data_IF_945775033384
#
_entry.id   IF_945775033384
#
_cell.length_a   1.000
_cell.length_b   1.000
_cell.length_c   1.000
_cell.angle_alpha   90.00
_cell.angle_beta   90.00
_cell.angle_gamma   90.00
#
_symmetry.space_group_name_H-M   'P 1'
#
loop_
_entity.id
_entity.type
_entity.pdbx_description
1 polymer ?
#
# COMPACT_ATOMS: atom_id res chain seq x y z
N UNK A 1 -5.69 3.92 -10.25
CA UNK A 1 -5.04 4.07 -8.99
C UNK A 1 -3.38 3.12 -8.91
N UNK A 2 -2.94 4.28 -8.44
CA UNK A 2 -1.27 3.42 -7.59
C UNK A 2 -1.00 2.75 -6.69
N UNK A 3 -2.33 2.12 -5.98
CA UNK A 3 -2.20 2.05 -4.48
C UNK A 3 -1.47 0.69 -4.58
N UNK A 4 -1.10 0.25 -3.81
CA UNK A 4 -0.66 -1.55 -3.65
C UNK A 4 -0.29 -1.14 -1.79
N UNK A 5 -0.37 -2.60 -1.28
CA UNK A 5 -0.36 -3.41 -0.01
C UNK A 5 0.88 -3.66 0.54
N UNK A 6 1.31 -3.88 1.64
CA UNK A 6 2.46 -4.41 2.56
C UNK A 6 1.58 -5.05 3.39
N UNK A 7 1.68 -6.29 3.41
CA UNK A 7 1.25 -7.45 4.47
C UNK A 7 2.86 -7.03 5.40
N UNK A 8 2.66 -6.61 6.71
CA UNK A 8 3.51 -7.21 7.48
C UNK A 8 4.10 -8.30 8.17
N UNK A 9 5.24 -8.99 8.36
CA UNK A 9 5.59 -10.12 9.25
C UNK A 9 5.28 -10.01 10.59
N UNK A 10 4.81 -11.53 11.26
CA UNK A 10 4.36 -11.52 12.64
C UNK A 10 5.72 -11.37 13.70
N UNK A 11 7.12 -12.16 12.71
CA UNK A 11 7.92 -12.04 13.86
C UNK A 11 9.34 -10.93 13.91
N UNK A 12 8.82 -9.52 13.40
CA UNK A 12 9.37 -8.77 13.54
C UNK A 12 8.66 -7.18 14.49
N UNK A 13 8.67 -7.94 15.61
CA UNK A 13 7.42 -6.99 16.48
C UNK A 13 8.11 -5.33 17.41
N UNK A 14 9.37 -5.39 16.77
CA UNK A 14 9.61 -4.42 17.19
C UNK A 14 9.75 -3.33 16.39
N UNK A 15 9.85 -3.60 14.98
CA UNK A 15 9.59 -3.33 14.07
C UNK A 15 8.15 -2.81 13.41
N UNK A 16 7.72 -3.76 13.46
CA UNK A 16 5.92 -3.55 13.48
C UNK A 16 5.27 -2.69 14.67
N UNK A 17 5.95 -2.58 15.45
CA UNK A 17 5.27 -1.33 16.80
C UNK A 17 5.80 -0.07 15.83
N UNK A 18 7.39 -0.49 15.32
CA UNK A 18 8.01 1.32 15.16
C UNK A 18 7.71 1.95 13.80
N UNK A 19 7.22 0.99 13.02
CA UNK A 19 6.91 1.52 11.75
C UNK A 19 5.82 2.12 11.40
N UNK A 20 4.35 1.20 11.75
CA UNK A 20 3.29 1.71 11.88
C UNK A 20 2.97 2.62 12.92
N UNK A 21 3.88 3.66 14.01
CA UNK A 21 3.93 5.07 14.97
C UNK A 21 4.53 5.79 13.66
N UNK A 22 5.54 5.73 12.74
CA UNK A 22 5.61 7.06 11.95
C UNK A 22 4.56 6.97 10.73
N UNK A 23 3.55 5.87 10.27
CA UNK A 23 2.21 5.84 9.46
C UNK A 23 1.51 6.95 9.85
N UNK A 24 0.79 6.14 11.52
CA UNK A 24 -0.32 7.28 12.24
C UNK A 24 0.38 8.29 12.97
N UNK A 25 1.64 8.82 12.64
CA UNK A 25 1.67 10.43 12.86
C UNK A 25 2.18 11.19 11.83
N UNK A 26 1.49 10.48 10.28
CA UNK A 26 1.35 11.22 8.80
C UNK A 26 2.97 11.12 8.63
N UNK A 27 4.08 10.75 9.31
CA UNK A 27 5.44 10.89 8.64
C UNK A 27 6.08 10.68 7.68
N UNK A 28 5.17 9.45 6.72
CA UNK A 28 5.43 8.97 5.30
C UNK A 28 4.37 10.19 4.28
N UNK A 29 3.96 10.53 4.98
CA UNK A 29 3.05 11.60 4.14
C UNK A 29 3.64 12.96 3.13
N UNK A 30 3.35 12.75 1.73
CA UNK A 30 4.38 13.94 0.83
C UNK A 30 5.72 13.26 1.39
N UNK A 31 6.18 12.25 1.75
CA UNK A 31 7.42 11.68 1.69
C UNK A 31 7.74 11.19 0.47
N UNK A 32 9.27 10.98 0.16
CA UNK A 32 10.13 10.67 -1.57
C UNK A 32 11.02 9.59 -1.36
N UNK A 33 10.60 8.81 -2.53
CA UNK A 33 11.61 7.93 -2.44
C UNK A 33 13.10 8.44 -3.03
N UNK A 34 14.36 8.12 -2.18
CA UNK A 34 15.43 9.39 -2.31
C UNK A 34 16.21 8.56 -2.74
N UNK A 35 16.40 7.13 -3.36
CA UNK A 35 17.58 6.46 -3.73
C UNK A 35 16.54 5.31 -4.40
N UNK A 36 17.10 4.93 -5.66
CA UNK A 36 16.56 4.06 -6.60
C UNK A 36 17.91 3.14 -7.17
N UNK A 37 18.28 2.23 -7.02
CA UNK A 37 19.32 1.62 -7.61
C UNK A 37 18.34 0.42 -8.54
N UNK A 38 18.39 0.43 -9.67
CA UNK A 38 17.56 -0.85 -10.86
C UNK A 38 18.28 -2.05 -10.13
N UNK A 39 17.96 -2.97 -10.12
CA UNK A 39 17.76 -4.35 -9.49
C UNK A 39 17.98 -4.75 -8.11
N UNK A 40 18.64 -3.85 -7.66
CA UNK A 40 18.89 -4.12 -6.05
C UNK A 40 17.71 -3.24 -4.94
N UNK A 41 17.89 -1.83 -4.80
CA UNK A 41 16.73 -1.98 -4.17
C UNK A 41 16.22 0.20 -4.56
N UNK A 42 14.41 0.02 -4.19
CA UNK A 42 13.98 1.21 -4.04
C UNK A 42 13.57 1.50 -2.79
N UNK A 43 14.83 2.94 -2.55
CA UNK A 43 14.56 3.20 -0.91
C UNK A 43 13.86 4.59 -0.54
N UNK A 44 13.18 4.64 0.76
CA UNK A 44 12.38 5.76 1.15
C UNK A 44 12.45 5.91 2.66
N UNK A 45 11.78 7.08 3.25
CA UNK A 45 10.91 7.15 3.92
C UNK A 45 12.18 8.15 5.21
N UNK A 46 12.94 8.84 4.35
CA UNK A 46 14.19 9.48 4.95
C UNK A 46 13.84 10.67 4.55
N UNK A 47 13.00 10.96 3.98
CA UNK A 47 12.66 12.85 3.40
C UNK A 47 11.30 13.09 3.21
N UNK A 48 10.58 14.00 3.73
CA UNK A 48 9.59 14.77 2.76
C UNK A 48 10.23 15.66 1.35
N UNK A 49 9.17 15.54 0.42
CA UNK A 49 9.39 16.53 -0.64
C UNK A 49 9.03 18.04 -0.34
N UNK A 50 10.26 19.20 -1.06
CA UNK A 50 10.19 20.37 -0.52
C UNK A 50 9.08 20.63 -1.47
N UNK A 51 8.55 21.73 -0.56
CA UNK A 51 7.78 22.51 -1.76
C UNK A 51 7.56 23.59 -2.36
N UNK A 52 8.99 23.98 -3.01
CA UNK A 52 9.52 24.69 -3.67
C UNK A 52 10.61 23.89 -4.36
N UNK A 53 11.05 24.94 -5.80
CA UNK A 53 11.75 24.19 -6.72
C UNK A 53 13.19 24.11 -6.54
N UNK A 54 14.26 23.23 -6.45
CA UNK A 54 15.42 23.56 -6.24
C UNK A 54 16.24 24.83 -6.18
N UNK A 55 17.00 25.63 -5.60
CA UNK A 55 17.37 26.77 -5.92
C UNK A 55 17.28 27.88 -5.67
N UNK A 56 15.97 27.48 -4.54
CA UNK A 56 15.61 28.48 -4.01
C UNK A 56 15.26 28.16 -2.34
N UNK A 57 15.07 28.70 -1.64
CA UNK A 57 15.41 29.04 -0.08
C UNK A 57 13.98 27.73 0.74
N UNK A 58 14.59 27.46 1.10
CA UNK A 58 14.13 25.63 1.45
C UNK A 58 13.19 24.91 0.18
N UNK A 59 14.30 24.60 -0.36
CA UNK A 59 14.06 23.47 -1.48
C UNK A 59 14.74 22.22 -1.20
N UNK A 60 15.22 22.06 0.06
CA UNK A 60 16.05 20.84 0.31
C UNK A 60 14.87 20.13 0.84
N UNK A 61 15.21 18.52 0.07
CA UNK A 61 14.16 17.92 1.26
C UNK A 61 14.15 17.69 2.60
N UNK A 62 13.21 17.72 3.43
CA UNK A 62 13.20 18.04 4.84
C UNK A 62 13.48 16.50 5.31
N UNK A 63 14.40 16.24 6.04
CA UNK A 63 14.78 14.57 6.71
C UNK A 63 13.71 14.50 7.62
N UNK A 64 12.84 13.27 7.44
CA UNK A 64 11.61 12.81 8.81
C UNK A 64 12.12 12.55 9.96
N UNK A 65 11.53 13.49 11.24
CA UNK A 65 12.43 13.51 12.14
C UNK A 65 12.30 11.41 13.18
N UNK A 66 13.04 11.20 13.89
CA UNK A 66 13.68 10.08 14.11
C UNK A 66 12.28 10.15 15.41
N UNK A 67 12.10 8.48 15.68
CA UNK A 67 10.96 8.27 16.89
C UNK A 67 11.68 7.40 17.62
N UNK A 68 13.08 7.72 17.20
CA UNK A 68 13.82 6.39 18.00
C UNK A 68 14.36 5.24 17.12
N UNK A 69 15.94 4.74 17.72
CA UNK A 69 15.88 3.37 16.60
C UNK A 69 15.43 2.19 17.37
N UNK A 70 15.34 1.07 16.05
CA UNK A 70 14.76 0.12 16.41
C UNK A 70 15.89 -1.13 16.44
N UNK A 71 16.01 -1.97 17.39
CA UNK A 71 16.57 -2.90 17.28
C UNK A 71 16.80 -3.90 16.16
N UNK A 72 17.78 -4.65 15.57
CA UNK A 72 17.84 -5.17 14.41
C UNK A 72 17.34 -6.63 14.81
N UNK A 73 15.80 -7.37 13.48
CA UNK A 73 15.11 -8.25 13.83
C UNK A 73 15.80 -8.90 12.42
N UNK A 74 16.82 -9.82 12.33
CA UNK A 74 17.23 -10.31 10.93
C UNK A 74 16.49 -11.96 11.26
N UNK A 75 16.36 -12.34 9.69
CA UNK A 75 15.76 -13.72 9.98
C UNK A 75 14.74 -13.72 8.59
N UNK A 76 14.45 -12.87 8.40
CA UNK A 76 13.62 -12.63 7.29
C UNK A 76 14.19 -12.69 6.09
N UNK A 77 13.70 -13.42 4.52
CA UNK A 77 15.03 -13.19 3.79
C UNK A 77 15.18 -12.14 2.85
N UNK A 78 16.12 -11.46 2.49
CA UNK A 78 15.84 -9.82 1.57
C UNK A 78 15.45 -10.27 0.19
N UNK A 79 14.19 -10.90 -0.03
CA UNK A 79 13.93 -11.48 -1.55
C UNK A 79 13.76 -10.56 -2.17
N UNK A 80 13.11 -10.47 -3.55
CA UNK A 80 12.14 -10.07 -4.00
C UNK A 80 10.78 -9.40 -3.91
N UNK A 81 10.60 -8.52 -3.67
CA UNK A 81 9.49 -7.82 -2.96
C UNK A 81 9.34 -7.85 -1.78
N UNK A 82 9.71 -7.89 -0.85
CA UNK A 82 9.79 -7.80 0.65
C UNK A 82 10.55 -5.97 0.81
N UNK A 83 9.95 -6.00 2.08
CA UNK A 83 10.25 -4.36 2.33
C UNK A 83 11.26 -4.92 3.90
N UNK A 84 12.34 -3.68 3.40
CA UNK A 84 13.64 -4.17 5.12
C UNK A 84 13.84 -2.19 5.56
N UNK A 85 14.02 -2.53 7.01
CA UNK A 85 14.69 -1.70 7.58
C UNK A 85 15.92 -0.99 6.78
N UNK A 86 16.22 0.06 6.13
CA UNK A 86 17.48 0.52 6.23
C UNK A 86 18.29 1.24 7.63
N UNK A 87 19.33 1.47 7.57
CA UNK A 87 20.32 1.54 8.32
C UNK A 87 21.72 2.02 8.13
N UNK A 88 22.08 2.62 8.98
CA UNK A 88 23.91 2.91 8.90
C UNK A 88 24.70 1.63 8.88
N UNK A 89 25.89 2.14 8.03
CA UNK A 89 26.80 0.97 7.89
C UNK A 89 27.50 0.57 8.97
N UNK A 90 27.86 -0.31 9.46
CA UNK A 90 28.58 -1.04 10.65
C UNK A 90 27.62 -0.34 12.15
N UNK A 91 26.31 0.13 11.62
CA UNK A 91 25.38 -0.02 12.85
C UNK A 91 24.34 -1.08 13.03
N UNK A 92 24.76 -2.29 13.02
CA UNK A 92 22.96 -3.14 13.33
C UNK A 92 21.34 -2.20 13.71
N UNK A 93 21.52 -1.67 14.91
CA UNK A 93 20.44 -1.07 15.75
C UNK A 93 19.87 0.05 15.72
N UNK A 94 20.39 0.64 14.27
CA UNK A 94 20.34 2.23 13.73
C UNK A 94 18.89 2.34 12.70
N UNK A 95 18.36 1.31 12.69
CA UNK A 95 17.13 1.82 11.93
C UNK A 95 16.84 2.57 12.47
N UNK A 96 15.73 3.60 12.03
CA UNK A 96 14.84 4.54 12.20
C UNK A 96 13.38 4.18 11.34
N UNK A 97 13.44 5.76 10.31
CA UNK A 97 12.32 5.94 9.90
C UNK A 97 12.36 5.29 8.57
N UNK A 98 14.07 5.14 7.97
CA UNK A 98 14.17 5.21 6.42
C UNK A 98 13.90 3.22 6.19
N UNK A 99 13.42 3.02 5.25
CA UNK A 99 12.89 1.44 4.60
C UNK A 99 13.45 1.29 3.22
N UNK A 100 13.40 0.26 2.19
CA UNK A 100 13.61 0.00 1.20
C UNK A 100 12.50 -1.55 0.56
N UNK A 101 12.63 -1.17 -0.77
CA UNK A 101 11.77 -2.32 -0.87
C UNK A 101 13.13 -3.07 -2.00
N UNK A 102 13.03 -4.18 -1.72
CA UNK A 102 14.02 -5.48 -2.69
C UNK A 102 13.30 -5.69 -4.06
N UNK A 103 14.01 -4.78 -5.00
CA UNK A 103 13.77 -5.25 -6.54
C UNK A 103 14.48 -6.79 -7.00
N UNK A 104 15.34 -7.10 -6.04
CA UNK A 104 15.49 -8.30 -6.32
C UNK A 104 15.97 -9.30 -5.54
N UNK A 105 16.59 -10.43 -5.38
CA UNK A 105 16.99 -11.66 -4.29
C UNK A 105 18.43 -11.06 -4.05
N UNK A 106 18.39 -9.95 -3.00
CA UNK A 106 19.67 -9.63 -2.15
C UNK A 106 20.56 -10.53 -1.16
N UNK A 107 20.61 -11.60 -1.30
CA UNK A 107 21.15 -12.60 -0.45
C UNK A 107 22.00 -12.08 0.73
N UNK A 108 23.13 -11.11 -0.37
CA UNK A 108 24.03 -10.78 1.03
C UNK A 108 23.62 -9.82 2.06
N UNK A 109 22.58 -9.50 1.97
CA UNK A 109 21.79 -8.44 2.97
C UNK A 109 21.04 -9.42 4.12
N UNK A 110 21.22 -10.38 3.90
CA UNK A 110 20.75 -11.56 4.91
C UNK A 110 21.89 -11.97 5.81
N UNK A 111 22.86 -10.70 5.91
CA UNK A 111 23.83 -11.28 6.98
C UNK A 111 25.22 -10.30 7.06
N UNK A 112 24.93 -9.13 5.70
CA UNK A 112 26.07 -7.37 6.15
C UNK A 112 25.42 -7.32 7.01
N UNK A 113 26.14 -6.30 7.61
CA UNK A 113 25.76 -5.43 8.97
C UNK A 113 24.81 -6.22 10.11
N UNK A 114 24.96 -7.56 10.46
CA UNK A 114 24.29 -8.06 11.30
C UNK A 114 23.24 -8.66 10.34
N UNK A 115 22.74 -8.95 8.82
CA UNK A 115 20.96 -8.59 8.45
C UNK A 115 20.23 -7.51 8.95
N UNK A 116 19.54 -7.42 7.30
CA UNK A 116 18.80 -6.36 7.51
C UNK A 116 17.69 -6.91 7.95
N UNK A 117 16.99 -6.19 8.71
CA UNK A 117 15.09 -6.58 8.92
C UNK A 117 14.32 -6.39 8.04
N UNK A 118 13.79 -7.57 7.41
CA UNK A 118 12.75 -7.84 6.73
C UNK A 118 11.29 -7.54 7.53
N UNK A 119 10.39 -6.81 7.02
CA UNK A 119 9.39 -6.48 8.30
C UNK A 119 8.05 -6.74 7.48
N UNK A 120 8.10 -6.95 6.29
CA UNK A 120 6.79 -7.04 5.04
C UNK A 120 7.03 -7.41 3.73
N UNK A 121 6.01 -7.62 2.79
CA UNK A 121 5.99 -8.55 1.77
C UNK A 121 5.09 -7.58 0.71
N UNK A 122 5.39 -7.74 -0.22
CA UNK A 122 4.37 -5.98 -0.82
C UNK A 122 3.51 -7.50 -1.67
N UNK A 123 2.10 -7.24 -1.61
CA UNK A 123 0.88 -8.08 -2.07
C UNK A 123 0.38 -7.95 -3.28
N UNK A 124 -0.30 -8.78 -3.85
CA UNK A 124 -0.91 -8.95 -5.53
C UNK A 124 -0.01 -8.30 -6.47
N UNK A 125 -0.67 -7.62 -7.41
CA UNK A 125 -0.07 -7.01 -7.93
C UNK A 125 0.91 -5.36 -7.73
N UNK A 126 1.09 -4.79 -6.36
CA UNK A 126 1.54 -4.00 -6.26
C UNK A 126 3.09 -3.73 -6.41
N UNK A 127 3.98 -5.17 -7.24
CA UNK A 127 5.37 -4.84 -7.13
C UNK A 127 5.05 -4.32 -8.86
N UNK A 128 4.13 -4.21 -9.42
CA UNK A 128 3.75 -3.24 -10.94
C UNK A 128 3.82 -1.90 -10.53
N UNK A 129 3.78 -1.32 -9.45
CA UNK A 129 3.69 -0.23 -8.94
C UNK A 129 5.14 0.49 -8.83
N UNK A 130 5.51 -0.59 -7.81
CA UNK A 130 7.07 -0.37 -7.03
C UNK A 130 8.26 -0.62 -8.60
N UNK A 131 7.97 -1.14 -8.86
CA UNK A 131 8.82 -1.37 -10.42
C UNK A 131 8.46 -0.39 -11.38
N UNK A 132 7.29 0.00 -11.38
CA UNK A 132 7.45 1.54 -12.61
C UNK A 132 8.18 3.02 -12.20
N UNK A 133 7.95 2.79 -10.39
CA UNK A 133 8.79 4.07 -9.60
C UNK A 133 10.21 3.20 -9.27
N UNK A 134 10.26 2.35 -9.35
CA UNK A 134 11.30 2.38 -9.75
C UNK A 134 12.80 1.71 -10.85
N UNK A 135 11.88 2.33 -11.98
CA UNK A 135 12.07 2.49 -13.59
C UNK A 135 12.33 3.63 -13.45
N UNK A 136 12.02 4.90 -13.00
CA UNK A 136 12.20 5.92 -13.48
C UNK A 136 13.92 6.58 -13.44
N UNK A 137 13.74 7.30 -14.18
CA UNK A 137 15.12 8.01 -14.67
C UNK A 137 15.95 8.48 -13.12
N UNK A 138 17.23 8.21 -12.89
CA UNK A 138 17.72 8.41 -11.49
C UNK A 138 18.78 9.70 -12.01
N UNK A 139 19.02 10.70 -10.92
CA UNK A 139 19.85 11.58 -11.15
C UNK A 139 20.91 11.71 -10.20
N UNK A 140 22.03 12.67 -10.41
CA UNK A 140 23.08 12.68 -9.68
C UNK A 140 22.79 14.26 -8.90
N UNK A 141 21.85 14.15 -8.17
CA UNK A 141 21.30 15.50 -7.30
C UNK A 141 21.93 15.92 -6.11
N UNK A 142 22.81 15.52 -5.69
CA UNK A 142 23.63 16.04 -4.55
C UNK A 142 24.42 16.98 -4.65
N UNK A 143 24.55 17.67 -6.45
CA UNK A 143 24.91 19.03 -6.54
C UNK A 143 23.69 20.21 -6.17
N UNK A 144 22.67 20.01 -5.99
CA UNK A 144 21.33 20.58 -5.35
C UNK A 144 21.05 20.97 -4.25
N UNK A 145 21.42 19.37 -3.56
CA UNK A 145 20.95 19.41 -2.30
C UNK A 145 22.40 18.80 -1.34
N UNK A 146 22.52 19.36 -0.54
CA UNK A 146 23.89 19.44 0.17
C UNK A 146 24.08 17.84 0.78
N UNK A 147 23.30 16.68 0.19
CA UNK A 147 23.13 15.18 0.95
C UNK A 147 23.76 14.30 0.26
N UNK A 148 24.53 13.46 0.04
CA UNK A 148 25.17 12.35 -0.24
C UNK A 148 23.86 11.32 -0.50
N UNK A 149 22.50 11.07 -0.04
CA UNK A 149 21.61 10.57 -0.17
C UNK A 149 21.08 10.52 -1.47
N UNK A 150 20.82 11.86 -1.91
CA UNK A 150 20.87 12.39 -3.60
C UNK A 150 21.24 11.90 -4.77
N UNK A 151 22.69 10.67 -4.19
CA UNK A 151 23.28 10.43 -5.54
C UNK A 151 22.54 9.68 -6.56
N UNK A 152 21.27 8.77 -6.17
CA UNK A 152 20.73 8.16 -7.04
C UNK A 152 18.81 8.68 -6.92
N UNK A 153 18.80 9.76 -7.11
CA UNK A 153 17.51 10.55 -6.96
C UNK A 153 16.30 10.01 -8.16
N UNK A 154 15.22 9.53 -7.73
CA UNK A 154 14.29 9.12 -8.96
C UNK A 154 13.72 10.20 -9.35
N UNK A 155 13.77 10.66 -10.21
CA UNK A 155 12.81 12.06 -10.65
C UNK A 155 11.82 11.79 -11.88
N UNK A 156 10.25 12.21 -12.06
CA UNK A 156 9.69 12.18 -13.36
C UNK A 156 10.09 12.52 -14.13
N UNK A 157 10.42 13.40 -14.31
CA UNK A 157 10.59 14.74 -15.19
C UNK A 157 11.42 15.76 -14.86
N UNK A 158 12.52 16.15 -14.99
CA UNK A 158 13.49 16.43 -15.08
C UNK A 158 13.57 17.90 -16.44
N UNK A 159 13.41 18.62 -16.27
CA UNK A 159 12.86 19.93 -17.47
C UNK A 159 14.31 20.25 -18.00
N UNK A 160 14.64 20.25 -19.40
CA UNK A 160 15.79 21.01 -19.64
C UNK A 160 16.62 21.85 -19.12
N UNK A 161 15.67 22.77 -18.02
CA UNK A 161 16.36 23.63 -17.40
C UNK A 161 17.13 23.36 -15.85
N UNK A 162 17.01 21.84 -16.06
CA UNK A 162 17.24 21.12 -14.82
C UNK A 162 17.26 21.82 -13.63
N UNK A 163 16.38 22.32 -13.08
CA UNK A 163 15.39 22.84 -12.10
C UNK A 163 14.56 21.69 -11.84
N UNK A 164 14.79 20.83 -10.61
CA UNK A 164 13.75 20.12 -9.98
C UNK A 164 12.91 20.52 -9.21
N UNK A 165 11.61 20.13 -9.33
CA UNK A 165 10.25 20.85 -8.63
C UNK A 165 10.20 19.84 -7.90
N UNK A 166 8.66 20.08 -6.98
CA UNK A 166 8.22 19.21 -6.25
C UNK A 166 8.05 18.34 -6.76
N UNK A 167 6.79 18.59 -8.01
CA UNK A 167 6.07 17.10 -8.87
C UNK A 167 7.50 16.37 -9.39
N UNK A 168 8.47 16.41 -9.51
CA UNK A 168 9.52 15.66 -10.20
C UNK A 168 9.49 14.42 -9.55
N UNK A 169 9.37 14.35 -7.90
CA UNK A 169 9.99 13.33 -7.29
C UNK A 169 9.21 12.45 -7.68
N UNK A 170 9.54 11.12 -7.06
CA UNK A 170 8.82 9.98 -7.00
C UNK A 170 8.09 9.97 -5.58
N UNK A 171 7.18 10.51 -4.90
CA UNK A 171 6.33 10.31 -3.67
C UNK A 171 5.84 9.21 -3.11
N UNK A 172 5.43 9.47 -1.90
CA UNK A 172 4.36 8.78 -1.63
C UNK A 172 3.24 9.66 -0.59
N UNK A 173 2.42 10.06 -1.27
CA UNK A 173 1.29 10.41 -1.03
C UNK A 173 0.62 10.45 0.21
N UNK A 174 0.56 9.53 0.58
CA UNK A 174 -0.10 9.12 2.14
C UNK A 174 0.06 7.49 2.42
N UNK A 175 0.38 6.82 3.85
CA UNK A 175 0.30 5.53 4.12
C UNK A 175 -0.96 5.60 5.51
N UNK A 176 -1.71 4.50 5.28
CA UNK A 176 -2.15 3.97 6.17
C UNK A 176 -2.23 2.55 6.99
N UNK A 177 -2.40 2.70 8.18
CA UNK A 177 -2.44 1.29 8.43
C UNK A 177 -3.84 0.64 8.07
N UNK A 178 -4.41 -0.53 7.65
CA UNK A 178 -5.31 -1.29 7.46
C UNK A 178 -5.93 -2.63 7.81
N UNK A 179 -6.61 -3.01 8.59
CA UNK A 179 -6.88 -4.09 9.47
C UNK A 179 -7.61 -5.15 8.53
N UNK A 180 -6.93 -6.24 7.93
CA UNK A 180 -7.19 -7.07 6.78
C UNK A 180 -8.80 -7.78 7.01
N UNK A 181 -9.37 -7.89 8.74
CA UNK A 181 -10.25 -8.28 9.22
C UNK A 181 -11.64 -7.65 8.83
N UNK A 182 -11.95 -5.97 8.65
CA UNK A 182 -12.93 -5.08 8.95
C UNK A 182 -12.55 -3.66 7.79
N UNK A 183 -11.48 -3.86 7.00
CA UNK A 183 -11.45 -3.19 6.07
C UNK A 183 -11.80 -3.39 4.46
N UNK A 184 -13.07 -2.60 4.50
CA UNK A 184 -13.73 -2.89 3.35
C UNK A 184 -13.22 -2.35 1.59
N UNK A 185 -12.06 -1.66 2.09
CA UNK A 185 -11.38 -0.80 1.39
C UNK A 185 -10.24 -2.41 0.50
N UNK A 186 -10.01 -3.40 1.52
CA UNK A 186 -9.07 -4.71 0.90
C UNK A 186 -10.19 -5.33 0.02
N UNK A 187 -10.89 -5.40 -0.21
CA UNK A 187 -11.70 -6.17 -1.51
C UNK A 187 -12.07 -5.46 -2.50
N UNK A 188 -12.14 -5.79 -3.73
CA UNK A 188 -13.51 -5.02 -4.78
C UNK A 188 -14.67 -6.42 -4.57
N UNK A 189 -15.87 -5.82 -4.86
CA UNK A 189 -17.29 -6.30 -5.16
C UNK A 189 -17.97 -6.70 -6.25
N UNK A 190 -18.25 -7.25 -6.48
CA UNK A 190 -19.06 -7.16 -7.60
C UNK A 190 -20.27 -8.37 -7.43
N UNK A 191 -21.56 -7.66 -7.61
CA UNK A 191 -22.81 -8.43 -7.40
C UNK A 191 -23.64 -8.61 -8.49
N UNK A 192 -24.17 -9.47 -8.72
CA UNK A 192 -24.77 -10.14 -9.55
C UNK A 192 -26.43 -10.58 -9.34
N UNK A 193 -27.47 -10.37 -9.79
CA UNK A 193 -29.12 -10.93 -9.73
C UNK A 193 -29.27 -11.65 -10.86
N UNK A 194 -29.84 -12.93 -10.70
CA UNK A 194 -30.67 -13.94 -11.40
C UNK A 194 -31.33 -13.30 -12.44
N UNK A 195 -32.17 -12.27 -11.76
CA UNK A 195 -33.46 -11.24 -12.67
C UNK A 195 -33.17 -10.43 -12.20
N UNK A 196 -32.65 -8.93 -13.35
CA UNK A 196 -32.15 -8.03 -12.89
C UNK A 196 -33.44 -6.88 -13.03
N UNK A 197 -34.40 -7.81 -14.07
CA UNK A 197 -35.78 -7.22 -14.05
C UNK A 197 -36.87 -7.11 -12.91
N UNK A 198 -36.52 -8.11 -12.43
CA UNK A 198 -36.71 -8.05 -10.97
C UNK A 198 -36.58 -7.63 -9.78
N UNK A 199 -35.01 -7.68 -9.74
CA UNK A 199 -34.28 -7.39 -8.94
C UNK A 199 -33.08 -6.73 -8.61
N UNK A 200 -32.65 -5.35 -9.39
CA UNK A 200 -30.98 -4.59 -9.08
C UNK A 200 -30.32 -5.15 -8.08
N UNK A 201 -29.18 -5.46 -7.41
CA UNK A 201 -28.07 -5.65 -6.94
C UNK A 201 -26.91 -4.54 -6.79
N UNK A 202 -26.65 -3.92 -5.68
CA UNK A 202 -25.19 -3.57 -5.84
C UNK A 202 -24.69 -3.37 -4.36
N UNK A 203 -23.21 -2.84 -4.74
CA UNK A 203 -22.67 -2.65 -3.01
C UNK A 203 -22.42 -1.09 -3.43
N UNK A 204 -22.68 -0.03 -2.40
CA UNK A 204 -22.44 1.30 -2.02
C UNK A 204 -20.99 1.44 -1.62
N UNK A 205 -20.66 2.89 -2.00
CA UNK A 205 -19.15 3.71 -1.34
C UNK A 205 -19.02 2.83 -0.31
N UNK A 206 -19.65 3.24 0.87
CA UNK A 206 -19.56 1.98 2.23
C UNK A 206 -19.89 0.70 2.76
N UNK A 207 -19.82 -0.07 1.28
CA UNK A 207 -19.86 -1.47 1.37
C UNK A 207 -21.03 -2.13 2.05
N UNK A 208 -21.93 -1.20 1.85
CA UNK A 208 -23.53 -1.86 2.15
C UNK A 208 -24.03 -2.53 0.76
N UNK A 209 -24.80 -3.70 0.98
CA UNK A 209 -25.35 -4.07 -0.32
C UNK A 209 -26.70 -3.59 -0.62
N UNK A 210 -26.49 -3.26 -1.78
CA UNK A 210 -28.12 -2.15 -1.65
C UNK A 210 -29.01 -3.01 -2.75
N UNK A 211 -30.11 -3.48 -2.43
CA UNK A 211 -31.08 -4.33 -3.28
C UNK A 211 -32.11 -3.02 -3.54
N UNK A 212 -32.45 -3.45 -5.12
CA UNK A 212 -33.47 -2.14 -5.10
C UNK A 212 -34.91 -3.18 -6.14
N UNK A 213 -35.83 -3.72 -5.58
CA UNK A 213 -36.97 -4.74 -6.37
C UNK A 213 -37.66 -3.66 -7.09
N UNK A 214 -38.16 -4.33 -8.57
CA UNK A 214 -39.59 -3.57 -8.89
C UNK A 214 -40.45 -4.20 -7.71
N UNK A 215 -40.98 -2.70 -8.33
CA UNK A 215 -42.41 -2.43 -7.65
C UNK A 215 -43.63 -3.54 -7.67
N UNK A 216 -43.75 -4.35 -8.98
CA UNK A 216 -44.80 -5.35 -9.26
C UNK A 216 -43.95 -6.58 -8.81
N UNK A 217 -42.65 -7.11 -8.95
CA UNK A 217 -42.29 -8.16 -9.02
C UNK A 217 -42.69 -9.31 -7.63
N UNK A 218 -42.52 -10.46 -8.20
CA UNK A 218 -43.01 -11.52 -7.31
C UNK A 218 -42.26 -12.62 -7.58
N UNK A 219 -41.81 -13.63 -6.83
CA UNK A 219 -40.88 -14.56 -6.69
C UNK A 219 -39.82 -15.04 -6.04
N UNK A 220 -39.00 -15.86 -6.29
CA UNK A 220 -37.67 -15.64 -5.96
C UNK A 220 -36.56 -15.29 -6.65
N UNK A 221 -35.37 -14.89 -6.52
CA UNK A 221 -34.45 -13.98 -7.42
C UNK A 221 -33.24 -14.19 -6.15
N UNK A 222 -32.17 -15.15 -6.98
CA UNK A 222 -31.24 -15.58 -6.64
C UNK A 222 -29.80 -14.49 -6.45
N UNK A 223 -29.57 -13.60 -5.50
CA UNK A 223 -28.43 -12.26 -5.57
C UNK A 223 -26.92 -13.65 -4.92
N UNK A 224 -25.57 -13.13 -5.95
CA UNK A 224 -24.77 -13.77 -5.41
C UNK A 224 -23.79 -12.22 -5.41
N UNK A 225 -23.08 -12.39 -4.40
CA UNK A 225 -21.90 -11.44 -4.17
C UNK A 225 -20.62 -12.09 -4.10
N UNK A 226 -19.51 -11.49 -4.98
CA UNK A 226 -18.08 -12.18 -4.82
C UNK A 226 -17.17 -11.05 -4.62
N UNK A 227 -16.52 -11.29 -3.63
CA UNK A 227 -15.40 -10.47 -3.22
C UNK A 227 -13.97 -10.78 -3.73
N UNK A 228 -13.48 -9.84 -4.27
CA UNK A 228 -12.14 -10.51 -4.79
C UNK A 228 -11.55 -9.60 -3.84
N UNK A 229 -10.09 -10.17 -3.33
CA UNK A 229 -8.88 -9.48 -2.76
C UNK A 229 -8.51 -8.67 -3.02
N UNK A 230 -7.77 -7.60 -3.00
CA UNK A 230 -6.54 -6.63 -3.35
C UNK A 230 -5.10 -7.16 -3.25
N UNK A 231 -5.47 -7.90 -1.89
CA UNK A 231 -3.54 -8.59 -0.87
C UNK A 231 -3.14 -9.86 -2.06
N UNK A 232 -4.11 -10.40 -2.61
CA UNK A 232 -3.48 -11.89 -2.96
C UNK A 232 -4.54 -12.55 -3.87
N UNK A 233 -5.25 -11.52 -4.47
CA UNK A 233 -6.40 -11.92 -6.03
C UNK A 233 -7.05 -13.16 -5.26
N UNK A 234 -7.43 -13.96 -4.10
CA UNK A 234 -8.43 -14.62 -3.81
C UNK A 234 -9.78 -14.18 -3.85
N UNK A 235 -10.64 -15.30 -4.10
CA UNK A 235 -12.11 -14.75 -4.34
C UNK A 235 -12.68 -15.49 -3.19
N UNK A 236 -13.65 -15.09 -2.95
CA UNK A 236 -15.07 -15.74 -2.06
C UNK A 236 -16.08 -15.31 -2.54
N UNK A 237 -17.17 -16.34 -2.29
CA UNK A 237 -18.25 -15.89 -2.77
C UNK A 237 -19.79 -16.55 -2.76
N UNK A 238 -20.74 -15.51 -2.40
CA UNK A 238 -21.82 -15.92 -1.42
C UNK A 238 -23.29 -15.86 -2.35
N UNK A 239 -23.73 -16.78 -2.46
CA UNK A 239 -24.83 -16.70 -3.16
C UNK A 239 -26.29 -17.21 -1.80
N UNK A 240 -27.62 -16.10 -1.96
CA UNK A 240 -28.48 -16.12 -1.63
C UNK A 240 -29.65 -15.89 -2.48
N UNK A 241 -31.01 -16.31 -1.51
CA UNK A 241 -32.45 -16.15 -2.58
C UNK A 241 -32.89 -14.64 -1.91
N UNK A 242 -33.24 -13.98 -2.42
CA UNK A 242 -34.66 -13.10 -2.09
C UNK A 242 -35.89 -13.21 -2.65
N UNK A 243 -36.35 -13.12 -1.18
CA UNK A 243 -37.93 -13.54 -1.92
C UNK A 243 -38.86 -12.23 -1.92
N UNK A 244 -39.43 -11.46 -3.18
CA UNK A 244 -40.32 -10.82 -3.84
C UNK A 244 -41.69 -10.99 -3.38
N UNK A 245 -42.42 -10.22 -3.17
CA UNK A 245 -43.74 -10.35 -2.76
C UNK A 245 -44.84 -9.15 -3.32
N UNK A 246 -44.45 -8.54 -4.55
CA UNK A 246 -45.06 -7.81 -5.48
C UNK A 246 -45.16 -6.03 -4.83
N UNK A 247 -44.20 -6.09 -4.14
CA UNK A 247 -44.26 -4.70 -3.34
C UNK A 247 -43.07 -4.05 -3.11
N UNK A 248 -42.70 -2.84 -2.80
CA UNK A 248 -41.58 -2.61 -2.10
C UNK A 248 -40.75 -3.20 -0.99
N UNK A 249 -41.71 -4.52 -0.58
CA UNK A 249 -41.43 -4.99 1.07
C UNK A 249 -40.61 -6.29 0.85
N UNK A 250 -39.61 -5.83 1.12
CA UNK A 250 -38.33 -7.44 1.59
C UNK A 250 -38.70 -8.27 2.87
N UNK A 251 -39.49 -9.36 2.22
CA UNK A 251 -39.72 -10.30 3.54
C UNK A 251 -38.87 -11.44 4.01
N UNK A 252 -38.09 -11.74 3.36
CA UNK A 252 -37.31 -12.42 3.86
C UNK A 252 -35.84 -12.59 2.78
N UNK A 253 -34.59 -13.09 3.48
CA UNK A 253 -33.04 -13.17 2.59
C UNK A 253 -33.18 -14.40 3.64
N UNK A 254 -32.68 -16.03 2.87
CA UNK A 254 -32.24 -16.78 2.84
C UNK A 254 -30.52 -17.04 2.31
N UNK A 255 -30.20 -16.54 3.49
CA UNK A 255 -28.52 -17.22 2.88
C UNK A 255 -28.18 -18.69 3.49
N UNK A 256 -27.12 -19.61 2.33
CA UNK A 256 -26.14 -20.73 2.62
C UNK A 256 -25.22 -20.42 2.79
N UNK A 257 -24.88 -20.14 4.11
CA UNK A 257 -23.43 -20.16 4.31
C UNK A 257 -23.02 -19.24 5.10
N UNK A 258 -21.34 -18.84 5.57
CA UNK A 258 -20.90 -17.71 5.60
C UNK A 258 -21.23 -16.10 5.03
N UNK A 259 -22.08 -15.41 5.59
CA UNK A 259 -22.23 -13.76 5.31
C UNK A 259 -20.74 -13.13 5.35
N UNK A 260 -20.75 -12.44 4.18
CA UNK A 260 -19.13 -11.49 3.99
C UNK A 260 -19.99 -10.46 4.84
N UNK A 261 -21.13 -9.88 4.77
CA UNK A 261 -21.98 -8.86 6.06
C UNK A 261 -21.73 -9.16 7.15
N UNK A 262 -20.75 -7.84 7.62
CA UNK A 262 -20.79 -7.92 9.22
C UNK A 262 -21.54 -8.10 9.74
N UNK A 263 -21.77 -9.10 10.80
CA UNK A 263 -22.73 -9.06 11.66
C UNK A 263 -21.93 -8.17 13.33
N UNK A 264 -23.08 -7.00 12.89
CA UNK A 264 -21.98 -6.32 14.68
C UNK A 264 -21.91 -6.89 15.63
#
# INVERSE_FOLDING_TARGET
>A
DNDFYVELTDNTPQTNASFPSYVNSGAYDNSIFHRSVPGFALQGGGFSAPQVNANQPGSDPDPISSLGTVQNEPGNLNTRGTIAMAKLGGQPDSATSQFFFNLSDNEHLNSDNGGYTVFGEVKGSGMTVVNTMASTSTYLADKYYADTAFKELPLYNLNADNIVRPNDFVKIENVDVVTASTDFDLFTYQVTSSDEEKLTASVDGNGNLVLTPDSSATGSVDVTVTATSKLDNSIAEQTFSVQLNGGPVLTAIESSGNTFLNQD
#
